data_IF_272625626966
#
_entry.id   IF_272625626966
#
_cell.length_a   1.000
_cell.length_b   1.000
_cell.length_c   1.000
_cell.angle_alpha   90.00
_cell.angle_beta   90.00
_cell.angle_gamma   90.00
#
_symmetry.space_group_name_H-M   'P 1'
#
loop_
_entity.id
_entity.type
_entity.pdbx_description
1 polymer ?
#
# COMPACT_ATOMS: atom_id res chain seq x y z
N UNK A 1 3.04 -20.41 -65.05
CA UNK A 1 1.65 -19.82 -64.02
C UNK A 1 1.86 -19.59 -63.08
N UNK A 2 1.71 -18.59 -62.31
CA UNK A 2 1.62 -18.01 -60.56
C UNK A 2 2.81 -18.42 -60.12
N UNK A 3 3.14 -17.52 -59.23
CA UNK A 3 3.95 -18.05 -58.41
C UNK A 3 3.33 -16.98 -57.15
N UNK A 4 2.15 -17.65 -56.25
CA UNK A 4 1.33 -17.13 -55.50
C UNK A 4 2.38 -17.25 -54.03
N UNK A 5 3.03 -16.76 -54.47
CA UNK A 5 4.35 -16.72 -52.73
C UNK A 5 4.55 -15.62 -51.92
N UNK A 6 3.87 -15.37 -50.89
CA UNK A 6 4.22 -14.93 -49.66
C UNK A 6 4.36 -13.21 -49.79
N UNK A 7 3.03 -12.57 -49.29
CA UNK A 7 2.88 -11.66 -48.88
C UNK A 7 2.00 -11.48 -47.84
N UNK A 8 3.33 -12.08 -46.72
CA UNK A 8 2.53 -11.62 -45.10
C UNK A 8 3.41 -10.76 -44.36
N UNK A 9 3.60 -9.71 -44.86
CA UNK A 9 3.68 -8.29 -44.74
C UNK A 9 4.00 -8.00 -43.54
N UNK A 10 5.31 -7.95 -42.51
CA UNK A 10 5.85 -8.12 -41.38
C UNK A 10 4.95 -7.03 -40.68
N UNK A 11 4.28 -7.63 -39.54
CA UNK A 11 2.99 -6.69 -39.05
C UNK A 11 3.83 -6.34 -37.85
N UNK A 12 4.90 -5.19 -37.67
CA UNK A 12 5.40 -4.18 -36.65
C UNK A 12 5.01 -4.82 -35.68
N UNK A 13 5.80 -5.01 -34.21
CA UNK A 13 5.33 -5.23 -33.25
C UNK A 13 4.83 -3.96 -32.60
N UNK A 14 3.44 -4.28 -31.63
CA UNK A 14 3.30 -3.03 -31.30
C UNK A 14 3.98 -2.36 -30.22
N UNK A 15 4.23 -1.65 -30.48
CA UNK A 15 5.45 -0.67 -29.50
C UNK A 15 4.84 -1.15 -28.11
N UNK A 16 5.89 -1.15 -26.74
CA UNK A 16 5.14 -1.70 -25.71
C UNK A 16 5.13 -0.87 -24.81
N UNK A 17 4.94 0.52 -25.10
CA UNK A 17 4.01 1.47 -24.64
C UNK A 17 2.70 1.78 -25.27
N UNK A 18 2.67 0.69 -26.29
CA UNK A 18 1.02 1.44 -27.05
C UNK A 18 0.42 0.20 -25.76
N UNK A 19 0.45 -1.08 -25.63
CA UNK A 19 -0.54 -2.00 -24.81
C UNK A 19 -0.26 -1.62 -23.18
N UNK A 20 0.42 -0.92 -22.96
CA UNK A 20 0.82 -0.74 -21.39
C UNK A 20 -0.20 0.87 -21.15
N UNK A 21 -0.16 1.58 -22.01
CA UNK A 21 -1.38 2.83 -21.76
C UNK A 21 -2.64 2.59 -22.48
N UNK A 22 -2.75 1.32 -23.12
CA UNK A 22 -4.61 0.91 -23.24
C UNK A 22 -5.21 1.33 -22.29
N UNK A 23 -7.07 2.39 -22.43
CA UNK A 23 -7.41 3.02 -21.70
C UNK A 23 -8.35 1.74 -20.56
N UNK A 24 -8.20 0.22 -21.46
CA UNK A 24 -9.17 -0.59 -20.68
C UNK A 24 -7.95 -1.07 -19.73
N UNK A 25 -6.69 -1.09 -19.48
CA UNK A 25 -5.63 -1.98 -18.79
C UNK A 25 -5.39 -0.42 -17.41
N UNK A 26 -5.48 0.84 -17.92
CA UNK A 26 -5.57 1.68 -17.04
C UNK A 26 -6.19 1.35 -15.51
N UNK A 27 -7.41 0.98 -15.20
CA UNK A 27 -8.68 0.58 -14.31
C UNK A 27 -8.14 -0.29 -13.69
N UNK A 28 -7.16 -1.21 -14.30
CA UNK A 28 -6.77 -2.93 -13.49
C UNK A 28 -5.60 -2.19 -13.11
N UNK A 29 -4.36 -1.63 -13.56
CA UNK A 29 -3.62 -0.72 -12.73
C UNK A 29 -3.93 0.23 -11.20
N UNK A 30 -4.87 0.88 -11.60
CA UNK A 30 -5.54 2.00 -10.42
C UNK A 30 -6.16 1.05 -9.22
N UNK A 31 -6.67 -0.16 -9.39
CA UNK A 31 -6.97 -1.34 -8.42
C UNK A 31 -5.93 -1.81 -7.73
N UNK A 32 -4.85 -2.26 -8.53
CA UNK A 32 -3.47 -2.95 -8.21
C UNK A 32 -2.96 -1.75 -7.06
N UNK A 33 -3.00 -1.06 -7.78
CA UNK A 33 -2.24 0.15 -7.02
C UNK A 33 -2.43 0.67 -5.95
N UNK A 34 -4.16 0.53 -6.13
CA UNK A 34 -4.52 0.77 -4.26
C UNK A 34 -4.51 0.07 -3.71
N UNK A 35 -4.79 -1.87 -3.86
CA UNK A 35 -4.47 -2.72 -3.02
C UNK A 35 -3.34 -2.59 -2.53
N UNK A 36 -2.27 -2.97 -3.57
CA UNK A 36 -0.42 -3.30 -3.04
C UNK A 36 0.00 -1.68 -2.07
N UNK A 37 -0.54 -0.59 -2.59
CA UNK A 37 -0.45 0.86 -1.65
C UNK A 37 -1.11 0.65 -0.46
N UNK A 38 -2.60 0.28 -0.18
CA UNK A 38 -3.04 0.21 1.11
C UNK A 38 -3.00 -0.58 2.05
N UNK A 39 -2.05 -1.80 1.27
CA UNK A 39 -1.61 -3.37 1.88
C UNK A 39 -0.58 -2.46 2.70
N UNK A 40 0.53 -2.22 1.56
CA UNK A 40 1.84 -1.54 2.56
C UNK A 40 1.99 -0.80 3.47
N UNK A 41 0.82 0.50 2.77
CA UNK A 41 0.84 1.24 4.35
C UNK A 41 -0.17 0.44 5.57
N UNK A 42 -1.10 -0.43 5.68
CA UNK A 42 -1.48 -1.23 6.38
C UNK A 42 -0.55 -1.90 7.58
N UNK A 43 0.21 -2.31 6.64
CA UNK A 43 1.63 -3.29 7.69
C UNK A 43 2.20 -2.13 8.21
N UNK A 44 3.28 -1.39 7.43
CA UNK A 44 3.79 0.09 7.87
C UNK A 44 3.17 0.43 9.62
N UNK A 45 1.49 1.10 9.14
CA UNK A 45 0.72 0.94 10.53
C UNK A 45 1.03 0.15 12.21
N UNK A 46 1.13 -1.33 11.41
CA UNK A 46 1.31 -2.59 12.20
C UNK A 46 2.26 -2.62 12.72
N UNK A 47 3.26 -2.62 12.00
CA UNK A 47 4.61 -2.53 12.25
C UNK A 47 5.30 -1.42 13.15
N UNK A 48 4.37 -0.28 13.26
CA UNK A 48 4.75 1.00 14.08
C UNK A 48 3.75 0.58 15.22
N UNK A 49 2.81 -0.25 15.77
CA UNK A 49 1.91 -0.19 16.80
C UNK A 49 3.03 -0.78 18.57
N UNK A 50 2.60 -0.49 19.37
CA UNK A 50 3.25 -0.48 20.62
C UNK A 50 3.38 -1.67 21.30
N UNK A 51 3.07 -2.94 20.40
CA UNK A 51 3.82 -4.57 20.48
C UNK A 51 4.86 -4.43 20.05
N UNK A 52 5.12 -3.89 19.12
CA UNK A 52 6.80 -3.78 18.38
C UNK A 52 7.60 -3.10 18.80
N UNK A 53 8.33 -4.06 19.36
CA UNK A 53 9.90 -3.48 19.76
C UNK A 53 10.86 -3.19 18.34
N UNK A 54 11.31 -1.88 17.54
CA UNK A 54 11.68 -1.40 16.90
C UNK A 54 13.57 -1.11 17.24
N UNK A 55 13.10 -0.33 18.10
CA UNK A 55 14.50 0.29 19.11
C UNK A 55 14.73 -0.24 20.50
N UNK A 56 15.91 -1.79 20.49
CA UNK A 56 16.04 -2.35 21.54
C UNK A 56 16.94 -2.11 22.55
N UNK A 57 17.74 -0.96 22.23
CA UNK A 57 18.80 -0.06 23.13
C UNK A 57 17.83 0.78 23.89
N UNK A 58 17.16 1.99 23.25
CA UNK A 58 16.83 3.15 23.83
C UNK A 58 15.41 3.26 24.28
N UNK A 59 14.70 1.91 23.72
CA UNK A 59 13.05 2.28 24.20
C UNK A 59 13.05 0.66 24.03
N UNK A 60 13.39 -0.52 24.41
CA UNK A 60 12.85 -1.66 24.78
C UNK A 60 11.57 -2.02 25.11
N UNK A 61 10.60 -1.26 25.77
CA UNK A 61 9.48 -1.11 26.11
C UNK A 61 8.59 -0.34 25.75
N UNK A 62 7.98 0.00 24.36
CA UNK A 62 7.36 0.61 23.82
C UNK A 62 5.93 1.40 24.55
N UNK A 63 5.35 0.17 25.24
CA UNK A 63 3.87 0.25 25.42
C UNK A 63 3.74 1.08 27.34
N UNK A 64 5.06 1.62 27.76
CA UNK A 64 5.50 2.18 28.61
C UNK A 64 5.15 3.64 28.53
N UNK A 65 4.97 3.96 27.44
CA UNK A 65 4.77 5.26 27.31
C UNK A 65 2.83 5.64 26.71
N UNK A 66 2.19 4.89 26.87
CA UNK A 66 0.92 4.90 26.27
C UNK A 66 0.15 5.29 27.77
N UNK A 67 -0.96 6.42 27.65
CA UNK A 67 -1.61 7.08 28.66
C UNK A 67 -3.06 6.13 28.36
N UNK A 68 -3.74 5.93 29.33
CA UNK A 68 -5.15 5.30 28.90
C UNK A 68 -5.94 6.30 27.89
N UNK A 69 -5.62 7.68 28.27
CA UNK A 69 -6.35 9.03 26.94
C UNK A 69 -6.07 8.46 25.81
N UNK A 70 -4.94 7.51 25.85
CA UNK A 70 -4.43 7.49 23.92
C UNK A 70 -5.11 6.37 23.12
N UNK A 71 -5.86 6.66 22.22
CA UNK A 71 -6.72 6.06 21.46
C UNK A 71 -5.13 4.89 20.21
N UNK A 72 -5.39 3.51 20.66
CA UNK A 72 -4.62 2.61 20.01
C UNK A 72 -4.96 2.15 18.70
N UNK A 73 -6.20 1.84 18.56
CA UNK A 73 -7.40 1.34 17.43
C UNK A 73 -6.75 2.73 16.23
N UNK A 74 -7.46 1.94 14.79
CA UNK A 74 -7.03 2.95 13.98
C UNK A 74 -8.35 3.83 13.55
N UNK A 75 -9.51 3.58 14.44
CA UNK A 75 -10.45 4.05 14.19
C UNK A 75 -11.48 3.48 15.30
N UNK A 76 -12.28 4.67 16.03
CA UNK A 76 -13.39 4.46 16.98
C UNK A 76 -14.62 4.90 16.47
N UNK A 77 -15.65 3.54 16.67
CA UNK A 77 -17.05 3.75 15.97
C UNK A 77 -17.81 4.39 17.12
N UNK A 78 -17.74 4.53 18.49
CA UNK A 78 -18.36 4.95 19.37
C UNK A 78 -18.11 6.22 19.57
N UNK A 79 -18.90 7.44 20.01
CA UNK A 79 -18.73 8.98 20.25
C UNK A 79 -18.79 8.34 21.65
N UNK A 80 -17.97 8.58 22.78
CA UNK A 80 -17.55 8.67 23.74
C UNK A 80 -16.59 8.02 24.79
N UNK A 81 -15.83 7.49 23.99
CA UNK A 81 -14.60 6.17 24.52
C UNK A 81 -13.95 7.10 25.04
N UNK A 82 -13.60 8.75 25.35
CA UNK A 82 -12.68 8.89 26.20
C UNK A 82 -11.64 9.28 25.85
N UNK A 83 -10.86 8.55 24.55
CA UNK A 83 -9.94 9.57 24.16
C UNK A 83 -9.69 10.50 23.78
N UNK A 84 -8.43 11.79 24.10
CA UNK A 84 -8.18 12.69 24.02
C UNK A 84 -7.37 12.79 22.90
N UNK A 85 -6.26 11.71 22.50
CA UNK A 85 -5.10 11.57 21.79
C UNK A 85 -5.46 10.55 20.93
N UNK A 86 -4.52 10.42 19.43
CA UNK A 86 -4.42 9.28 18.90
C UNK A 86 -3.03 9.08 19.13
N UNK A 87 -3.16 7.62 19.09
CA UNK A 87 -1.54 6.90 19.07
C UNK A 87 -0.37 7.58 17.97
N UNK A 88 0.93 7.72 18.17
CA UNK A 88 1.82 8.61 17.39
C UNK A 88 3.17 7.32 17.98
N UNK A 89 3.67 7.15 16.78
CA UNK A 89 5.31 6.31 17.13
C UNK A 89 6.11 6.88 16.47
N UNK A 90 6.74 8.13 17.01
CA UNK A 90 7.94 8.90 16.61
C UNK A 90 9.64 8.43 16.59
N UNK A 91 9.21 7.56 17.92
CA UNK A 91 11.11 7.09 18.23
C UNK A 91 11.11 6.33 18.01
N UNK A 92 10.88 5.24 16.22
CA UNK A 92 11.13 4.31 16.15
C UNK A 92 13.17 3.75 16.31
#
# INVERSE_FOLDING_TARGET
MSAAAATHAARKAPSFFKTWFRVEVIPIYAVLGVAVGGAGWYVTRLARGPDVTWDRRNNPHPWLHIDQETQLKLMTVQDGQGFTKAYSRDRL
#
